data_IF_041580993060
#
_entry.id   IF_041580993060
#
_cell.length_a   1.000
_cell.length_b   1.000
_cell.length_c   1.000
_cell.angle_alpha   90.00
_cell.angle_beta   90.00
_cell.angle_gamma   90.00
#
_symmetry.space_group_name_H-M   'P 1'
#
loop_
_entity.id
_entity.type
_entity.pdbx_description
1 polymer ?
#
# COMPACT_ATOMS: atom_id res chain seq x y z
N UNK A 1 8.18 -21.07 40.15
CA UNK A 1 8.59 -23.11 39.69
C UNK A 1 7.12 -23.59 39.66
N UNK A 2 7.37 -24.10 37.67
CA UNK A 2 5.74 -24.64 37.34
C UNK A 2 5.53 -25.72 38.40
N UNK A 3 4.48 -26.58 38.19
CA UNK A 3 3.49 -27.43 38.90
C UNK A 3 3.66 -28.62 37.36
N UNK A 4 4.47 -29.99 37.75
CA UNK A 4 4.35 -31.09 37.25
C UNK A 4 2.68 -31.26 37.13
N UNK A 5 1.74 -31.09 36.03
CA UNK A 5 0.67 -31.65 35.44
C UNK A 5 0.79 -33.11 35.11
N UNK A 6 0.10 -34.08 35.69
CA UNK A 6 -0.46 -35.37 35.12
C UNK A 6 -1.34 -35.58 34.40
N UNK A 7 -1.25 -35.61 33.36
CA UNK A 7 -2.99 -36.05 32.13
C UNK A 7 -2.70 -37.18 32.25
N UNK A 8 -3.92 -38.15 32.13
CA UNK A 8 -4.40 -39.51 31.72
C UNK A 8 -3.91 -39.94 30.43
N UNK A 9 -3.91 -41.27 29.87
CA UNK A 9 -3.73 -41.56 28.59
C UNK A 9 -4.37 -41.12 27.82
N UNK A 10 -5.81 -41.04 27.77
CA UNK A 10 -6.66 -39.88 27.22
C UNK A 10 -6.74 -38.65 27.04
N UNK A 11 -6.62 -38.27 27.73
CA UNK A 11 -5.96 -36.31 27.84
C UNK A 11 -4.63 -36.44 26.82
N UNK A 12 -3.87 -37.38 26.70
CA UNK A 12 -2.63 -37.41 26.14
C UNK A 12 -2.63 -37.16 24.50
N UNK A 13 -3.67 -38.10 24.49
CA UNK A 13 -4.17 -38.68 23.31
C UNK A 13 -4.78 -37.53 22.31
N UNK A 14 -5.68 -36.89 23.75
CA UNK A 14 -6.27 -35.70 22.85
C UNK A 14 -5.16 -34.34 22.63
N UNK A 15 -4.55 -34.40 23.42
CA UNK A 15 -3.62 -33.33 23.04
C UNK A 15 -2.90 -33.51 21.81
N UNK A 16 -2.73 -34.88 21.45
CA UNK A 16 -1.82 -35.30 20.19
C UNK A 16 -2.85 -35.13 19.21
N UNK A 17 -3.69 -35.01 19.10
CA UNK A 17 -4.68 -34.62 18.10
C UNK A 17 -5.45 -33.65 18.09
N UNK A 18 -5.18 -32.69 18.89
CA UNK A 18 -4.83 -31.16 18.35
C UNK A 18 -3.98 -31.09 17.81
N UNK A 19 -2.80 -31.33 18.20
CA UNK A 19 -1.49 -30.79 17.93
C UNK A 19 -1.64 -31.09 16.58
N UNK A 20 -1.89 -32.31 15.83
CA UNK A 20 -1.71 -32.81 14.75
C UNK A 20 -2.87 -31.62 13.78
N UNK A 21 -3.77 -31.25 14.62
CA UNK A 21 -4.50 -30.73 13.87
C UNK A 21 -3.96 -29.06 13.30
N UNK A 22 -3.53 -28.39 14.50
CA UNK A 22 -2.66 -27.28 14.34
C UNK A 22 -1.54 -27.25 13.34
N UNK A 23 -1.85 -25.95 11.98
CA UNK A 23 -1.20 -25.98 11.18
C UNK A 23 -0.40 -25.17 11.34
N UNK A 24 -0.19 -24.02 11.99
CA UNK A 24 1.33 -23.40 12.96
C UNK A 24 2.03 -24.10 13.43
N UNK A 25 3.00 -24.37 12.90
CA UNK A 25 4.26 -25.29 12.99
C UNK A 25 4.86 -24.66 14.12
N UNK A 26 5.29 -23.42 14.39
CA UNK A 26 5.77 -23.02 15.35
C UNK A 26 5.23 -23.13 16.69
N UNK A 27 4.15 -22.77 16.60
CA UNK A 27 3.45 -23.10 17.99
C UNK A 27 3.07 -24.73 18.08
N UNK A 28 2.97 -25.46 17.17
CA UNK A 28 3.05 -26.96 17.05
C UNK A 28 4.38 -27.22 18.43
N UNK A 29 5.60 -26.96 17.72
CA UNK A 29 6.57 -27.10 18.52
C UNK A 29 6.98 -26.99 20.00
N UNK A 30 6.71 -25.32 20.23
CA UNK A 30 6.62 -24.63 21.50
C UNK A 30 5.56 -25.45 22.46
N UNK A 31 4.56 -25.83 21.59
CA UNK A 31 3.61 -26.43 22.78
C UNK A 31 3.95 -28.17 23.73
N UNK A 32 4.55 -28.77 22.37
CA UNK A 32 5.08 -30.39 22.65
C UNK A 32 6.47 -30.17 23.52
N UNK A 33 7.32 -28.95 23.66
CA UNK A 33 8.60 -28.49 24.35
C UNK A 33 7.77 -28.25 26.00
N UNK A 34 6.74 -28.04 26.10
CA UNK A 34 5.90 -27.43 27.70
C UNK A 34 6.09 -29.15 28.31
N UNK A 35 6.87 -29.32 29.84
CA UNK A 35 6.84 -30.13 30.90
C UNK A 35 6.38 -30.07 32.09
N UNK A 36 6.06 -28.55 32.47
CA UNK A 36 5.25 -28.15 33.68
C UNK A 36 4.34 -26.67 33.21
N UNK A 37 3.66 -26.22 33.93
CA UNK A 37 3.19 -25.56 34.04
C UNK A 37 2.91 -23.90 35.50
N UNK A 38 3.17 -22.76 34.83
CA UNK A 38 2.48 -22.12 36.09
C UNK A 38 0.92 -22.02 36.90
N UNK A 39 0.38 -22.20 35.59
CA UNK A 39 -1.08 -22.76 36.08
C UNK A 39 -1.81 -24.06 36.52
N UNK A 40 -2.63 -23.96 37.25
CA UNK A 40 -3.41 -24.81 37.95
C UNK A 40 -4.62 -25.05 37.40
N UNK A 41 -5.09 -26.35 37.52
CA UNK A 41 -6.57 -26.69 36.69
C UNK A 41 -7.49 -26.59 37.66
N UNK A 42 -8.46 -25.76 37.57
CA UNK A 42 -9.54 -25.93 38.55
C UNK A 42 -10.84 -26.57 38.03
N UNK A 43 -11.44 -28.02 38.48
CA UNK A 43 -12.56 -28.08 38.21
C UNK A 43 -13.84 -27.76 38.82
N UNK A 44 -14.63 -27.09 38.68
CA UNK A 44 -16.19 -26.90 38.99
C UNK A 44 -16.93 -28.31 38.70
N UNK A 45 -17.86 -28.11 39.45
CA UNK A 45 -19.42 -29.19 39.33
C UNK A 45 -20.21 -28.97 38.01
N UNK A 46 -20.25 -28.40 37.14
CA UNK A 46 -20.74 -28.11 36.24
C UNK A 46 -19.32 -28.31 35.02
N UNK A 47 -19.69 -29.26 34.09
CA UNK A 47 -18.80 -29.40 32.78
C UNK A 47 -18.16 -28.77 32.00
N UNK A 48 -18.90 -27.21 32.54
CA UNK A 48 -18.77 -25.86 31.57
C UNK A 48 -17.64 -25.10 32.74
N UNK A 49 -17.94 -25.19 33.98
CA UNK A 49 -17.21 -24.78 34.93
C UNK A 49 -15.44 -25.17 35.11
N UNK A 50 -14.59 -25.01 34.18
CA UNK A 50 -13.72 -25.39 33.69
C UNK A 50 -12.55 -23.97 33.92
N UNK A 51 -11.83 -23.20 34.72
CA UNK A 51 -10.85 -22.49 35.43
C UNK A 51 -9.41 -22.75 35.15
N UNK A 52 -8.48 -21.76 35.10
CA UNK A 52 -7.17 -21.57 35.16
C UNK A 52 -6.52 -20.78 36.49
N UNK A 53 -5.94 -21.53 37.39
CA UNK A 53 -5.53 -20.33 38.49
C UNK A 53 -4.12 -20.33 37.97
N UNK A 54 -3.43 -19.24 38.00
CA UNK A 54 -1.43 -18.95 38.13
C UNK A 54 -1.33 -18.75 39.48
N UNK A 55 -0.35 -19.70 39.62
CA UNK A 55 -0.11 -20.03 40.64
C UNK A 55 1.40 -19.22 41.21
N UNK A 56 1.70 -18.49 40.09
CA UNK A 56 2.82 -17.39 40.65
C UNK A 56 2.06 -16.04 41.14
N UNK A 57 0.68 -15.85 41.31
CA UNK A 57 0.14 -14.71 42.14
C UNK A 57 -1.07 -15.31 42.57
N UNK A 58 -1.26 -16.25 42.57
CA UNK A 58 -3.04 -17.31 42.69
C UNK A 58 -4.10 -16.17 42.29
N UNK A 59 -3.80 -15.71 41.02
CA UNK A 59 -5.32 -14.78 40.17
C UNK A 59 -5.93 -16.17 39.26
N UNK A 60 -6.93 -15.73 39.42
CA UNK A 60 -7.71 -17.02 38.34
C UNK A 60 -8.13 -16.16 36.66
N UNK A 61 -8.16 -17.23 35.88
CA UNK A 61 -8.93 -16.59 34.60
C UNK A 61 -9.61 -15.85 34.48
N UNK A 62 -10.89 -16.44 35.19
CA UNK A 62 -12.34 -15.78 35.24
C UNK A 62 -12.87 -15.70 36.76
N UNK A 63 -13.40 -14.57 37.26
CA UNK A 63 -14.02 -14.56 38.00
C UNK A 63 -15.21 -15.63 38.84
N UNK A 64 -15.68 -15.19 37.54
CA UNK A 64 -16.73 -16.58 37.23
C UNK A 64 -17.38 -17.11 36.37
N UNK A 65 -16.88 -18.10 35.97
CA UNK A 65 -16.74 -18.58 34.81
C UNK A 65 -18.00 -18.88 33.93
N UNK A 66 -19.23 -19.34 34.82
CA UNK A 66 -20.03 -19.65 34.00
C UNK A 66 -20.94 -18.57 33.84
N UNK A 67 -21.08 -17.50 34.39
CA UNK A 67 -21.59 -15.62 34.10
C UNK A 67 -21.03 -15.28 33.46
N UNK A 68 -19.39 -15.49 33.45
CA UNK A 68 -18.75 -14.40 31.94
C UNK A 68 -19.04 -15.10 30.88
N UNK A 69 -18.63 -16.35 30.56
CA UNK A 69 -19.29 -17.20 29.62
C UNK A 69 -20.40 -16.96 29.00
N UNK A 70 -21.48 -16.40 29.90
CA UNK A 70 -23.09 -16.42 29.40
C UNK A 70 -23.03 -15.33 29.22
N UNK A 71 -23.21 -13.95 29.32
CA UNK A 71 -22.43 -12.69 29.42
C UNK A 71 -21.45 -12.49 27.90
N UNK A 72 -20.56 -13.26 27.59
CA UNK A 72 -19.76 -13.29 26.39
C UNK A 72 -20.65 -13.45 25.12
N UNK A 73 -21.15 -14.88 25.60
CA UNK A 73 -22.27 -15.18 24.20
C UNK A 73 -23.33 -14.55 24.12
N UNK A 74 -24.72 -14.02 25.22
CA UNK A 74 -25.19 -13.43 25.14
C UNK A 74 -25.27 -12.05 24.19
N UNK A 75 -23.61 -11.72 24.28
CA UNK A 75 -23.26 -10.05 23.76
C UNK A 75 -22.83 -10.72 22.34
N UNK A 76 -22.24 -11.71 22.27
CA UNK A 76 -21.89 -12.22 20.89
C UNK A 76 -23.13 -12.86 19.91
N UNK A 77 -23.16 -13.23 20.57
CA UNK A 77 -25.13 -13.13 19.82
C UNK A 77 -25.83 -12.13 19.18
N UNK A 78 -26.22 -11.47 20.21
CA UNK A 78 -26.72 -10.03 19.55
C UNK A 78 -26.26 -9.19 18.73
N UNK A 79 -25.01 -8.38 19.19
CA UNK A 79 -24.37 -7.62 18.47
C UNK A 79 -23.18 -7.98 17.04
N UNK A 80 -22.63 -9.79 17.09
CA UNK A 80 -21.45 -10.00 16.47
C UNK A 80 -21.74 -11.43 15.50
N UNK A 81 -23.63 -11.58 15.45
CA UNK A 81 -23.67 -13.01 14.77
C UNK A 81 -23.68 -12.97 13.77
N UNK A 82 -23.55 -12.12 12.71
CA UNK A 82 -22.99 -12.10 11.33
C UNK A 82 -21.28 -11.57 11.30
N UNK A 83 -20.58 -11.22 11.98
CA UNK A 83 -19.48 -11.24 11.89
C UNK A 83 -18.45 -12.43 11.61
N UNK A 84 -17.98 -12.83 10.15
CA UNK A 84 -17.49 -13.34 9.56
C UNK A 84 -16.13 -13.51 10.33
N UNK A 85 -15.26 -12.70 10.79
CA UNK A 85 -14.01 -13.13 11.99
C UNK A 85 -14.11 -12.37 13.12
N UNK A 86 -13.74 -12.84 13.86
CA UNK A 86 -13.49 -12.33 14.97
C UNK A 86 -12.37 -12.55 16.12
N UNK A 87 -11.73 -11.80 16.64
CA UNK A 87 -10.71 -11.62 16.73
C UNK A 87 -10.15 -11.12 18.54
N UNK A 88 -9.57 -12.00 19.36
CA UNK A 88 -9.41 -12.54 20.55
C UNK A 88 -7.73 -11.94 21.31
N UNK A 89 -7.85 -11.44 22.29
CA UNK A 89 -6.73 -11.75 23.32
C UNK A 89 -6.61 -12.37 24.34
N UNK A 90 -6.09 -13.90 24.15
CA UNK A 90 -6.34 -14.54 25.20
C UNK A 90 -6.98 -16.35 24.94
N UNK A 91 -6.97 -16.98 24.89
CA UNK A 91 -7.22 -18.65 25.17
C UNK A 91 -8.07 -18.66 25.69
N UNK A 92 -7.67 -18.42 26.98
CA UNK A 92 -8.81 -18.88 28.32
C UNK A 92 -8.78 -20.21 28.62
N UNK A 93 -10.29 -20.65 28.64
CA UNK A 93 -10.50 -21.72 28.60
C UNK A 93 -11.26 -22.66 27.32
N UNK A 94 -11.49 -21.88 26.34
CA UNK A 94 -11.59 -22.03 25.06
C UNK A 94 -12.80 -22.40 24.89
N UNK A 95 -13.61 -22.71 25.97
CA UNK A 95 -15.42 -23.01 25.77
C UNK A 95 -15.71 -21.82 25.08
N UNK A 96 -15.77 -20.48 25.04
CA UNK A 96 -16.57 -19.81 24.28
C UNK A 96 -16.09 -19.88 23.12
N UNK A 97 -15.17 -20.23 22.58
CA UNK A 97 -14.81 -20.48 20.96
C UNK A 97 -15.81 -21.62 20.50
N UNK A 98 -15.86 -23.15 21.24
CA UNK A 98 -16.60 -24.31 20.89
C UNK A 98 -17.88 -23.51 20.67
N UNK A 99 -18.78 -22.66 21.39
CA UNK A 99 -19.81 -22.45 21.43
C UNK A 99 -20.16 -21.23 20.02
N UNK A 100 -19.13 -20.36 19.83
CA UNK A 100 -19.41 -19.27 18.64
C UNK A 100 -19.31 -20.19 17.66
N UNK A 101 -18.14 -21.05 17.77
CA UNK A 101 -18.00 -22.20 16.07
C UNK A 101 -18.96 -23.17 15.77
N UNK A 102 -20.10 -22.58 16.90
CA UNK A 102 -21.72 -23.44 16.44
C UNK A 102 -22.08 -22.74 15.01
N UNK A 103 -21.94 -21.28 15.06
CA UNK A 103 -22.69 -20.60 14.04
C UNK A 103 -22.02 -20.61 12.77
N UNK A 104 -22.07 -21.12 11.96
CA UNK A 104 -21.37 -20.75 10.47
C UNK A 104 -20.99 -19.63 10.12
N UNK A 105 -21.77 -18.64 10.33
CA UNK A 105 -21.02 -17.01 9.88
C UNK A 105 -19.81 -17.10 10.42
N UNK A 106 -19.72 -17.41 11.39
CA UNK A 106 -17.79 -17.16 11.97
C UNK A 106 -17.21 -18.24 10.98
N UNK A 107 -16.49 -17.64 9.83
CA UNK A 107 -15.20 -17.94 9.40
C UNK A 107 -14.51 -18.17 10.20
N UNK A 108 -13.62 -17.41 10.70
CA UNK A 108 -12.61 -17.51 11.37
C UNK A 108 -12.88 -17.20 13.06
N UNK A 109 -12.23 -17.43 14.28
CA UNK A 109 -12.06 -16.92 15.40
C UNK A 109 -10.51 -16.72 15.61
N UNK A 110 -9.49 -15.60 15.56
CA UNK A 110 -8.46 -15.73 15.97
C UNK A 110 -8.05 -15.61 17.36
N UNK A 111 -7.07 -16.15 17.95
CA UNK A 111 -6.79 -15.99 18.96
C UNK A 111 -5.06 -15.45 19.23
N UNK A 112 -5.10 -14.94 20.42
CA UNK A 112 -3.63 -13.91 20.33
C UNK A 112 -3.47 -14.37 21.52
N UNK A 113 -2.55 -15.55 22.18
CA UNK A 113 -1.80 -15.70 23.18
C UNK A 113 -0.40 -15.17 23.82
N UNK A 114 -0.49 -15.27 24.59
CA UNK A 114 0.97 -15.30 24.92
C UNK A 114 1.56 -16.15 26.32
N UNK A 115 0.51 -16.22 26.90
CA UNK A 115 0.70 -17.50 28.00
C UNK A 115 1.07 -18.95 27.28
N UNK A 116 1.81 -19.37 26.11
CA UNK A 116 0.96 -20.99 25.54
C UNK A 116 0.74 -22.09 26.44
N UNK A 117 1.31 -21.83 27.81
CA UNK A 117 0.86 -23.70 28.89
C UNK A 117 -0.76 -22.85 29.18
N UNK A 118 -1.76 -22.04 29.17
CA UNK A 118 -2.87 -22.19 29.08
C UNK A 118 -3.16 -23.04 27.80
N UNK A 119 -3.06 -22.72 26.36
CA UNK A 119 -3.30 -23.74 25.48
C UNK A 119 -3.12 -24.85 25.38
N UNK A 120 -1.89 -25.33 26.01
CA UNK A 120 -1.13 -26.92 26.47
C UNK A 120 -2.25 -27.06 27.37
N UNK A 121 -2.36 -27.12 28.75
CA UNK A 121 -3.45 -27.27 29.38
C UNK A 121 -5.00 -27.79 28.54
N UNK A 122 -5.73 -26.60 28.03
CA UNK A 122 -6.96 -26.57 27.25
C UNK A 122 -6.88 -27.66 26.32
N UNK A 123 -5.58 -28.19 25.89
CA UNK A 123 -5.50 -28.96 24.51
C UNK A 123 -5.37 -30.24 24.88
N UNK A 124 -5.16 -30.60 26.15
CA UNK A 124 -5.50 -31.81 27.33
C UNK A 124 -6.90 -32.31 27.71
N UNK A 125 -7.68 -31.52 27.13
CA UNK A 125 -8.62 -31.20 28.17
C UNK A 125 -10.09 -31.12 27.37
N UNK A 126 -9.57 -30.45 26.25
CA UNK A 126 -11.24 -29.95 24.62
C UNK A 126 -10.43 -30.56 23.62
N UNK A 127 -11.56 -30.95 22.54
CA UNK A 127 -11.04 -30.94 21.36
C UNK A 127 -11.28 -30.16 20.53
N UNK A 128 -10.38 -29.57 20.47
CA UNK A 128 -10.25 -28.77 19.30
C UNK A 128 -9.90 -28.94 17.52
N UNK A 129 -10.06 -30.26 17.29
CA UNK A 129 -9.31 -30.86 15.87
C UNK A 129 -10.11 -30.45 15.07
N UNK A 130 -11.25 -30.40 14.63
CA UNK A 130 -11.78 -29.89 13.38
C UNK A 130 -12.50 -28.67 13.92
N UNK A 131 -11.96 -27.76 14.51
CA UNK A 131 -11.74 -26.16 14.27
C UNK A 131 -10.59 -25.97 13.48
N UNK A 132 -9.32 -26.38 14.13
CA UNK A 132 -7.89 -26.46 14.18
C UNK A 132 -7.81 -26.59 12.87
N UNK A 133 -8.13 -27.78 12.31
CA UNK A 133 -7.91 -28.29 10.91
C UNK A 133 -8.34 -27.60 9.94
N UNK A 134 -9.86 -27.29 9.86
CA UNK A 134 -10.36 -26.49 9.15
C UNK A 134 -10.23 -24.46 9.31
N UNK A 135 -9.13 -23.92 9.97
CA UNK A 135 -9.01 -23.32 10.54
C UNK A 135 -9.45 -22.36 10.97
N UNK A 136 -11.15 -22.49 11.46
CA UNK A 136 -12.07 -21.61 11.79
C UNK A 136 -11.38 -21.53 13.40
N UNK A 137 -10.80 -22.14 13.86
CA UNK A 137 -10.04 -21.42 15.43
C UNK A 137 -8.05 -21.35 15.11
N UNK A 138 -8.12 -20.06 14.69
CA UNK A 138 -6.74 -19.51 14.38
C UNK A 138 -5.95 -19.25 15.79
N UNK A 139 -5.02 -20.00 16.17
CA UNK A 139 -4.14 -19.93 17.61
C UNK A 139 -2.89 -19.17 17.45
N UNK A 140 -2.51 -18.31 17.49
CA UNK A 140 -1.33 -17.34 17.37
C UNK A 140 -0.38 -16.58 18.36
N UNK A 141 0.69 -17.44 18.65
CA UNK A 141 1.38 -16.85 19.86
C UNK A 141 2.07 -15.55 19.87
N UNK A 142 1.92 -14.55 20.68
CA UNK A 142 2.02 -13.21 20.10
C UNK A 142 3.58 -12.58 19.95
N UNK A 143 4.39 -13.74 20.82
CA UNK A 143 5.70 -13.12 20.45
C UNK A 143 6.63 -13.93 19.34
N UNK A 144 5.89 -15.00 18.52
CA UNK A 144 6.08 -15.43 17.20
C UNK A 144 6.18 -14.24 15.48
N UNK A 145 4.96 -13.65 16.36
CA UNK A 145 4.43 -12.62 15.02
C UNK A 145 5.62 -11.42 15.02
N UNK A 146 6.00 -11.21 13.37
CA UNK A 146 6.79 -10.46 12.38
C UNK A 146 5.93 -9.73 11.77
N UNK A 147 6.94 -8.61 11.22
CA UNK A 147 6.06 -7.67 10.37
C UNK A 147 5.26 -8.52 8.69
N UNK A 148 5.82 -9.73 8.51
CA UNK A 148 5.58 -10.45 7.13
C UNK A 148 4.13 -10.90 7.51
N UNK A 149 3.92 -11.37 8.75
CA UNK A 149 3.07 -12.37 8.96
C UNK A 149 1.75 -10.62 9.17
N UNK A 150 2.25 -9.89 9.75
CA UNK A 150 1.03 -8.77 10.00
C UNK A 150 0.83 -8.44 8.70
N UNK A 151 1.75 -8.25 7.59
CA UNK A 151 0.91 -7.86 6.23
C UNK A 151 0.46 -8.69 5.38
N UNK A 152 0.57 -9.75 5.01
CA UNK A 152 0.20 -10.86 4.36
C UNK A 152 -0.92 -11.12 4.91
N UNK A 153 -1.25 -11.30 6.58
CA UNK A 153 -2.59 -11.63 7.33
C UNK A 153 -3.57 -10.76 7.28
N UNK A 154 -3.40 -9.30 7.48
CA UNK A 154 -4.19 -7.94 6.99
C UNK A 154 -4.37 -7.67 5.56
N UNK A 155 -3.84 -8.69 4.74
CA UNK A 155 -4.10 -8.64 3.21
C UNK A 155 -4.94 -9.60 2.37
N UNK A 156 -4.67 -10.88 3.34
CA UNK A 156 -5.16 -11.62 2.90
C UNK A 156 -6.82 -11.78 3.12
N UNK A 157 -7.74 -12.75 2.08
CA UNK A 157 -9.34 -12.58 2.63
C UNK A 157 -9.28 -14.10 3.29
N UNK A 158 -10.57 -13.76 4.17
CA UNK A 158 -11.54 -12.87 4.62
C UNK A 158 -11.21 -11.68 5.05
N UNK A 159 -9.82 -11.93 5.90
CA UNK A 159 -9.52 -10.41 6.84
C UNK A 159 -9.49 -9.14 6.41
N UNK A 160 -9.08 -8.82 5.06
CA UNK A 160 -9.11 -8.02 4.34
C UNK A 160 -10.19 -7.04 4.25
N UNK A 161 -10.91 -8.16 3.87
CA UNK A 161 -12.82 -7.85 3.32
C UNK A 161 -13.25 -7.33 4.91
N UNK A 162 -13.17 -7.82 5.94
CA UNK A 162 -13.84 -7.31 6.72
C UNK A 162 -12.88 -6.64 8.06
N UNK A 163 -11.58 -5.90 7.29
CA UNK A 163 -10.69 -4.80 7.93
C UNK A 163 -11.70 -3.67 8.96
N UNK A 164 -12.86 -3.51 8.26
CA UNK A 164 -13.28 -2.02 8.89
C UNK A 164 -14.16 -2.45 10.21
N UNK A 165 -14.53 -3.96 10.14
CA UNK A 165 -15.31 -4.39 11.58
C UNK A 165 -14.03 -4.96 12.59
N UNK A 166 -13.04 -4.82 12.07
CA UNK A 166 -11.94 -5.02 13.30
C UNK A 166 -11.81 -4.71 14.58
N UNK A 167 -11.84 -5.06 15.80
CA UNK A 167 -11.90 -5.00 17.21
C UNK A 167 -11.10 -6.58 18.18
N UNK A 168 -10.28 -5.98 18.87
CA UNK A 168 -9.71 -6.86 19.54
C UNK A 168 -10.16 -6.95 21.21
N UNK A 169 -10.95 -8.43 21.41
CA UNK A 169 -11.88 -8.43 22.55
C UNK A 169 -10.38 -9.01 23.08
N UNK A 170 -10.87 -8.63 24.66
CA UNK A 170 -10.29 -9.50 25.51
C UNK A 170 -10.93 -10.47 26.18
N UNK A 171 -10.18 -11.87 26.37
CA UNK A 171 -10.87 -12.84 26.97
C UNK A 171 -11.65 -12.79 28.73
N UNK A 172 -10.66 -12.30 28.95
CA UNK A 172 -11.09 -11.83 30.42
C UNK A 172 -10.99 -10.76 31.16
N UNK A 173 -10.89 -10.37 32.02
CA UNK A 173 -10.08 -9.56 33.42
C UNK A 173 -8.23 -9.90 33.69
N UNK A 174 -8.32 -10.74 33.50
CA UNK A 174 -7.07 -11.89 33.81
C UNK A 174 -5.74 -11.35 32.57
N UNK A 175 -6.50 -11.04 31.52
CA UNK A 175 -5.65 -10.83 30.46
C UNK A 175 -4.97 -9.31 30.40
N UNK A 176 -5.66 -8.66 30.84
CA UNK A 176 -4.77 -6.90 31.27
C UNK A 176 -4.01 -6.94 31.52
N UNK A 177 -3.30 -7.60 32.95
CA UNK A 177 -2.40 -8.14 33.28
C UNK A 177 -0.80 -7.71 31.54
N UNK A 178 -1.50 -8.35 30.63
CA UNK A 178 -0.27 -7.82 29.29
C UNK A 178 -0.98 -6.85 28.70
N UNK A 179 -1.15 -5.51 29.19
CA UNK A 179 -1.39 -4.05 28.36
C UNK A 179 -0.54 -3.93 27.53
N UNK A 180 0.99 -3.77 27.95
CA UNK A 180 1.53 -3.57 26.56
C UNK A 180 1.76 -4.56 25.10
N UNK A 181 1.73 -5.13 25.60
CA UNK A 181 1.86 -6.56 24.54
C UNK A 181 0.33 -6.70 23.99
N UNK A 182 -0.70 -6.60 24.51
CA UNK A 182 -2.09 -6.24 23.93
C UNK A 182 -2.32 -4.59 23.32
N UNK A 183 -1.14 -3.50 23.88
CA UNK A 183 -1.39 -2.24 22.79
C UNK A 183 -0.56 -2.00 21.78
N UNK A 184 0.46 -3.18 21.61
CA UNK A 184 1.62 -3.50 20.91
C UNK A 184 0.79 -4.06 19.74
N UNK A 185 0.42 -5.29 19.89
CA UNK A 185 -0.48 -6.08 18.96
C UNK A 185 -1.63 -5.66 18.06
N UNK A 186 -2.49 -4.53 19.11
CA UNK A 186 -3.46 -4.20 18.47
C UNK A 186 -3.06 -3.06 17.59
N UNK A 187 -1.97 -2.05 17.87
CA UNK A 187 -1.51 -1.51 16.98
C UNK A 187 -0.93 -1.70 15.72
N UNK A 188 0.15 -3.26 15.80
CA UNK A 188 0.21 -3.52 14.46
C UNK A 188 -0.62 -3.79 13.73
N UNK A 189 -1.98 -4.66 14.20
CA UNK A 189 -2.97 -5.18 13.11
C UNK A 189 -3.99 -3.85 12.66
N UNK A 190 -3.87 -2.83 13.52
CA UNK A 190 -4.44 -1.57 13.13
C UNK A 190 -3.87 -1.04 11.96
N UNK A 191 -2.69 -0.38 11.95
CA UNK A 191 -1.45 -0.07 11.51
C UNK A 191 -1.53 -1.05 9.63
N UNK A 192 -1.55 -2.33 10.17
CA UNK A 192 -1.33 -3.41 9.08
C UNK A 192 -2.54 -3.45 7.65
N UNK A 193 -3.90 -2.86 8.60
CA UNK A 193 -5.04 -2.99 7.67
C UNK A 193 -5.37 -1.87 7.53
N UNK A 194 -5.24 -0.53 8.28
CA UNK A 194 -4.80 0.67 7.38
C UNK A 194 -4.44 0.60 6.23
N UNK A 195 -2.47 0.21 6.22
CA UNK A 195 -2.06 0.00 4.78
C UNK A 195 -2.27 -0.62 4.32
N UNK A 196 -3.03 -1.83 4.26
CA UNK A 196 -3.87 -2.94 3.47
C UNK A 196 -4.91 -1.95 2.68
N UNK A 197 -5.66 -1.44 3.20
CA UNK A 197 -7.00 -0.54 2.95
C UNK A 197 -6.03 0.59 2.11
N UNK A 198 -5.05 1.54 2.14
CA UNK A 198 -4.56 1.98 1.54
C UNK A 198 -4.39 2.03 -0.09
N UNK A 199 -3.21 0.60 0.21
CA UNK A 199 -2.37 0.04 -1.03
C UNK A 199 -3.92 -0.20 -2.13
N UNK A 200 -5.11 -0.59 -1.82
CA UNK A 200 -5.94 -0.74 -2.65
C UNK A 200 -7.26 0.16 -3.14
N UNK A 201 -6.57 1.42 -2.52
CA UNK A 201 -6.96 2.88 -3.16
C UNK A 201 -7.76 3.70 -1.81
N UNK A 202 -7.88 4.90 -2.28
CA UNK A 202 -8.17 5.52 -0.97
C UNK A 202 -9.08 6.49 -1.36
N UNK A 203 -9.95 6.35 -2.22
CA UNK A 203 -10.32 7.51 -2.76
C UNK A 203 -11.23 7.07 -3.76
N UNK A 204 -12.87 6.75 -3.67
CA UNK A 204 -14.09 6.12 -4.58
C UNK A 204 -14.40 6.83 -5.43
N UNK A 205 -14.19 8.24 -5.45
CA UNK A 205 -14.90 9.59 -6.23
C UNK A 205 -13.67 9.72 -7.43
N UNK A 206 -12.56 9.67 -6.52
CA UNK A 206 -11.07 9.90 -8.06
C UNK A 206 -11.63 8.30 -9.00
N UNK A 207 -12.02 7.19 -8.25
CA UNK A 207 -12.15 6.06 -9.25
C UNK A 207 -13.29 6.29 -10.31
N UNK A 208 -14.09 6.62 -9.14
CA UNK A 208 -15.50 6.95 -10.29
C UNK A 208 -14.89 8.14 -11.31
N UNK A 209 -14.43 9.56 -11.10
CA UNK A 209 -14.05 9.89 -12.39
C UNK A 209 -12.88 9.56 -13.16
N UNK A 210 -12.10 8.58 -12.85
CA UNK A 210 -10.92 8.01 -13.49
C UNK A 210 -12.23 7.08 -15.07
N UNK A 211 -12.95 6.28 -14.56
CA UNK A 211 -13.88 5.52 -15.13
C UNK A 211 -14.53 6.49 -16.30
N UNK A 212 -15.66 7.66 -15.51
CA UNK A 212 -16.43 8.79 -16.21
C UNK A 212 -15.21 9.09 -17.66
N UNK A 213 -13.73 9.76 -17.35
CA UNK A 213 -13.21 10.04 -18.06
C UNK A 213 -12.64 9.76 -19.09
N UNK A 214 -12.22 8.65 -18.19
CA UNK A 214 -11.56 7.25 -19.70
C UNK A 214 -12.88 6.95 -20.77
N UNK A 215 -13.84 6.89 -20.18
CA UNK A 215 -14.97 6.61 -21.33
C UNK A 215 -15.08 7.72 -22.47
N UNK A 216 -15.28 9.06 -21.71
CA UNK A 216 -15.00 10.46 -22.95
C UNK A 216 -14.16 10.31 -24.12
N UNK A 217 -12.59 9.94 -23.29
CA UNK A 217 -11.33 10.14 -24.05
C UNK A 217 -11.65 8.76 -24.73
N UNK A 218 -12.48 7.63 -24.38
CA UNK A 218 -12.15 6.53 -25.66
C UNK A 218 -12.32 6.59 -27.20
N UNK A 219 -13.54 7.21 -27.31
CA UNK A 219 -12.95 7.53 -28.72
C UNK A 219 -12.14 7.91 -29.72
N UNK A 220 -11.12 8.80 -29.12
CA UNK A 220 -10.07 9.55 -29.41
C UNK A 220 -9.21 8.14 -29.50
N UNK A 221 -8.98 7.79 -28.13
CA UNK A 221 -7.73 6.48 -27.77
C UNK A 221 -8.11 5.46 -29.06
N UNK A 222 -8.97 4.83 -30.00
CA UNK A 222 -9.28 4.10 -30.65
C UNK A 222 -8.86 4.46 -32.14
N UNK A 223 -8.94 6.01 -32.46
CA UNK A 223 -8.96 6.99 -33.43
C UNK A 223 -7.52 7.00 -33.89
N UNK A 224 -6.73 7.21 -32.71
CA UNK A 224 -5.69 7.54 -32.72
C UNK A 224 -3.98 7.05 -32.61
N UNK A 225 -3.31 6.99 -32.77
CA UNK A 225 -2.00 5.99 -32.86
C UNK A 225 -1.72 5.22 -31.84
N UNK A 226 -1.53 4.30 -31.34
CA UNK A 226 -1.30 2.99 -30.29
C UNK A 226 -0.29 3.70 -29.26
N UNK A 227 -0.15 3.21 -28.41
CA UNK A 227 1.36 3.30 -27.53
C UNK A 227 1.55 1.92 -28.19
N UNK A 228 1.56 0.70 -28.40
CA UNK A 228 2.51 -0.14 -29.17
C UNK A 228 3.30 0.36 -30.75
N UNK A 229 2.76 1.36 -31.41
CA UNK A 229 2.72 2.22 -32.20
C UNK A 229 3.54 2.79 -32.65
N UNK A 230 3.38 3.76 -31.08
CA UNK A 230 4.83 4.69 -31.00
C UNK A 230 5.81 4.12 -30.65
N UNK A 231 5.92 2.62 -29.80
CA UNK A 231 6.93 2.24 -29.26
C UNK A 231 7.83 1.70 -30.65
N UNK A 232 6.63 1.00 -31.48
CA UNK A 232 7.39 0.00 -32.62
C UNK A 232 8.14 1.49 -33.60
N UNK A 233 7.85 2.67 -34.01
CA UNK A 233 8.41 3.78 -34.93
C UNK A 233 9.58 4.17 -33.83
N UNK A 234 9.38 4.19 -33.10
CA UNK A 234 10.36 5.51 -32.07
C UNK A 234 11.41 4.74 -31.39
N UNK A 235 11.38 3.88 -30.76
CA UNK A 235 12.20 2.52 -30.09
C UNK A 235 13.35 2.82 -30.76
N UNK A 236 14.76 2.67 -29.99
CA UNK A 236 16.13 2.91 -30.41
C UNK A 236 16.96 4.13 -31.37
N UNK A 237 15.73 5.05 -31.79
CA UNK A 237 16.19 6.36 -32.72
C UNK A 237 16.95 7.41 -32.14
N UNK A 238 17.39 7.04 -30.71
CA UNK A 238 18.29 8.58 -30.18
C UNK A 238 18.79 7.64 -29.15
N UNK A 239 19.87 8.16 -29.12
CA UNK A 239 20.55 7.68 -27.46
C UNK A 239 20.11 8.42 -26.23
N UNK A 240 19.95 9.66 -26.18
CA UNK A 240 20.31 10.63 -25.14
C UNK A 240 18.95 11.30 -24.99
N UNK A 241 18.26 11.00 -23.85
CA UNK A 241 17.01 11.82 -23.48
C UNK A 241 17.40 13.12 -22.43
N UNK A 242 16.72 14.37 -22.59
CA UNK A 242 16.26 14.89 -21.82
C UNK A 242 14.94 14.90 -21.24
N UNK A 243 14.42 15.00 -19.56
CA UNK A 243 13.74 14.96 -19.58
C UNK A 243 13.60 16.23 -18.22
N UNK A 244 12.01 17.29 -18.76
CA UNK A 244 12.49 18.49 -18.16
C UNK A 244 10.98 18.43 -17.31
N UNK A 245 11.53 18.44 -15.91
CA UNK A 245 10.32 19.06 -15.09
C UNK A 245 10.23 20.17 -14.42
N UNK A 246 9.17 20.23 -13.72
CA UNK A 246 9.23 21.91 -13.05
C UNK A 246 9.22 22.29 -12.22
N UNK A 247 10.41 21.84 -11.35
CA UNK A 247 10.67 22.10 -10.07
C UNK A 247 11.61 23.16 -10.16
N UNK A 248 12.07 24.20 -9.21
CA UNK A 248 12.53 25.32 -9.06
C UNK A 248 13.99 25.81 -10.04
N UNK A 249 14.56 25.08 -10.08
CA UNK A 249 15.68 25.10 -10.96
C UNK A 249 15.39 24.85 -12.14
N UNK A 250 14.61 24.59 -13.04
CA UNK A 250 14.56 25.17 -14.33
C UNK A 250 14.85 26.13 -15.29
N UNK A 251 14.34 27.50 -14.12
CA UNK A 251 14.37 28.56 -14.53
C UNK A 251 16.15 29.03 -14.95
N UNK A 252 16.93 28.32 -13.67
CA UNK A 252 18.88 28.64 -13.99
C UNK A 252 19.15 27.42 -15.08
N UNK A 253 18.46 26.37 -15.38
CA UNK A 253 19.00 25.39 -16.89
C UNK A 253 18.41 26.13 -18.24
N UNK A 254 17.51 26.85 -18.40
CA UNK A 254 16.91 27.15 -19.52
C UNK A 254 17.54 27.46 -20.73
N UNK A 255 18.66 28.46 -20.27
CA UNK A 255 20.01 28.94 -21.59
C UNK A 255 20.66 27.76 -21.64
N UNK A 256 21.16 26.63 -21.18
CA UNK A 256 22.10 25.64 -21.35
C UNK A 256 20.91 24.35 -22.23
N UNK A 257 19.75 24.39 -21.62
CA UNK A 257 18.56 23.37 -22.45
C UNK A 257 18.45 24.30 -24.05
N UNK A 258 18.16 25.80 -24.14
CA UNK A 258 18.52 25.94 -25.21
C UNK A 258 19.57 25.91 -26.22
N UNK A 259 21.18 26.36 -25.34
CA UNK A 259 21.96 25.61 -26.33
C UNK A 259 22.05 24.45 -26.70
N UNK A 260 21.45 23.08 -26.69
CA UNK A 260 21.88 21.59 -26.74
C UNK A 260 20.54 21.23 -27.13
N UNK A 261 19.26 21.78 -26.93
CA UNK A 261 17.63 21.42 -27.74
C UNK A 261 18.06 20.55 -28.64
N UNK A 262 19.07 20.63 -30.05
CA UNK A 262 19.03 19.81 -30.85
C UNK A 262 20.00 18.49 -31.19
N UNK A 263 20.48 18.63 -29.70
CA UNK A 263 21.76 17.15 -29.54
C UNK A 263 20.79 15.79 -28.84
N UNK A 264 19.83 16.05 -28.11
CA UNK A 264 18.69 14.99 -27.36
C UNK A 264 17.56 15.25 -27.67
N UNK A 265 16.77 14.08 -27.16
CA UNK A 265 14.95 13.88 -27.23
C UNK A 265 15.01 15.34 -26.22
N UNK A 266 13.97 16.16 -26.36
CA UNK A 266 13.65 16.42 -25.39
C UNK A 266 11.66 15.58 -24.84
N UNK A 267 11.83 15.10 -23.45
CA UNK A 267 10.35 15.26 -22.99
C UNK A 267 9.80 15.85 -22.08
N UNK A 268 9.24 16.36 -22.19
CA UNK A 268 8.59 18.04 -21.07
C UNK A 268 7.17 17.10 -20.66
N UNK A 269 7.37 17.35 -18.91
CA UNK A 269 6.37 18.03 -18.54
C UNK A 269 5.30 18.83 -18.85
N UNK A 270 3.78 18.05 -18.74
CA UNK A 270 2.71 19.29 -19.12
C UNK A 270 3.01 20.56 -18.63
N UNK A 271 3.35 20.82 -17.23
CA UNK A 271 3.50 21.56 -16.42
C UNK A 271 4.37 22.78 -16.77
N UNK A 272 5.51 22.61 -17.46
CA UNK A 272 7.12 22.58 -18.16
C UNK A 272 6.72 23.06 -19.21
N UNK A 273 5.41 22.50 -20.51
CA UNK A 273 5.72 23.57 -21.51
C UNK A 273 5.30 24.75 -22.06
N UNK A 274 4.69 24.79 -21.19
CA UNK A 274 4.15 26.52 -21.54
C UNK A 274 5.35 27.53 -20.89
N UNK A 275 6.07 27.13 -19.95
CA UNK A 275 7.21 27.17 -20.01
C UNK A 275 8.70 26.89 -20.84
N UNK A 276 8.42 26.23 -21.39
CA UNK A 276 9.77 25.87 -22.44
C UNK A 276 9.24 26.84 -24.20
N UNK A 277 8.01 26.92 -24.26
CA UNK A 277 7.70 27.61 -25.34
C UNK A 277 7.43 28.72 -25.45
N UNK A 278 7.62 29.76 -24.05
CA UNK A 278 8.09 30.87 -23.89
C UNK A 278 8.88 31.42 -24.06
N UNK A 279 10.33 30.92 -23.71
CA UNK A 279 11.90 30.45 -23.93
C UNK A 279 12.76 30.03 -25.20
N UNK A 280 11.14 29.69 -25.85
CA UNK A 280 11.75 29.21 -27.39
C UNK A 280 12.61 27.86 -27.36
N UNK A 281 11.96 26.91 -26.54
CA UNK A 281 12.57 25.49 -26.46
C UNK A 281 11.52 24.64 -26.97
N UNK A 282 11.84 23.84 -27.97
CA UNK A 282 10.79 23.07 -28.48
C UNK A 282 10.90 21.36 -28.07
N UNK A 283 10.01 21.04 -27.10
CA UNK A 283 10.06 20.07 -26.88
C UNK A 283 10.09 18.85 -28.51
N UNK A 284 10.30 17.52 -28.09
CA UNK A 284 9.67 16.18 -28.91
C UNK A 284 8.35 15.32 -28.65
N UNK A 285 8.24 15.35 -27.00
CA UNK A 285 7.70 14.75 -26.30
C UNK A 285 7.12 15.72 -24.90
N UNK A 286 5.77 15.99 -24.87
CA UNK A 286 5.21 16.29 -23.61
C UNK A 286 4.12 15.48 -23.27
N UNK A 287 4.21 15.36 -22.12
CA UNK A 287 3.30 14.11 -21.25
C UNK A 287 2.80 14.55 -20.30
N UNK A 288 1.25 14.28 -19.73
CA UNK A 288 0.64 14.39 -18.88
C UNK A 288 -0.02 13.37 -18.37
N UNK A 289 -0.31 13.33 -16.54
CA UNK A 289 -0.86 12.17 -16.28
C UNK A 289 -2.37 12.28 -15.22
N UNK A 290 -2.17 13.16 -14.87
CA UNK A 290 -3.30 14.33 -14.05
C UNK A 290 -4.72 13.73 -14.72
N UNK A 291 -5.31 14.04 -13.70
CA UNK A 291 -7.28 14.00 -14.36
C UNK A 291 -7.92 15.09 -13.77
N UNK A 292 -7.53 15.53 -13.36
CA UNK A 292 -8.13 16.97 -12.64
C UNK A 292 -7.92 17.85 -13.79
N UNK A 293 -9.03 18.72 -13.65
CA UNK A 293 -9.58 20.12 -14.82
C UNK A 293 -8.29 20.92 -14.51
N UNK A 294 -7.72 21.39 -13.34
CA UNK A 294 -6.96 22.31 -13.34
C UNK A 294 -5.25 22.14 -14.54
N UNK A 295 -4.86 21.14 -14.50
CA UNK A 295 -3.93 20.61 -14.73
C UNK A 295 -4.15 20.66 -16.28
N UNK A 296 -5.13 20.50 -17.14
CA UNK A 296 -5.55 20.01 -18.22
C UNK A 296 -5.54 22.12 -19.07
N UNK A 297 -5.36 23.02 -17.77
CA UNK A 297 -5.13 24.36 -18.06
C UNK A 297 -3.68 24.33 -18.51
N UNK A 298 -3.02 23.63 -18.50
CA UNK A 298 -1.40 23.87 -19.50
C UNK A 298 -1.23 23.55 -21.02
N UNK A 299 -2.39 23.05 -21.33
CA UNK A 299 -3.02 23.01 -22.71
C UNK A 299 -3.69 23.82 -23.23
N UNK A 300 -4.36 25.04 -22.66
CA UNK A 300 -4.85 25.88 -22.95
C UNK A 300 -4.33 27.40 -23.29
N UNK A 301 -3.46 27.04 -24.36
CA UNK A 301 -2.74 28.06 -24.89
C UNK A 301 -3.44 27.60 -26.40
N UNK A 302 -2.12 29.06 -27.48
CA UNK A 302 -2.12 28.39 -28.83
C UNK A 302 -1.07 29.05 -28.93
N UNK A 303 -0.05 28.10 -29.48
CA UNK A 303 1.33 28.68 -29.39
C UNK A 303 1.77 28.50 -30.84
N UNK A 304 1.11 28.08 -32.32
CA UNK A 304 1.08 28.28 -33.70
C UNK A 304 1.92 27.09 -34.23
N UNK A 305 2.49 27.54 -34.94
CA UNK A 305 3.51 26.68 -35.69
C UNK A 305 4.86 26.19 -34.62
N UNK A 306 4.52 26.52 -33.39
CA UNK A 306 5.68 26.07 -32.54
C UNK A 306 5.79 24.24 -31.84
N UNK A 307 3.88 24.50 -32.37
CA UNK A 307 3.67 23.13 -32.19
C UNK A 307 3.69 21.74 -32.93
N UNK A 308 4.39 22.07 -34.45
CA UNK A 308 4.43 21.45 -35.13
C UNK A 308 5.67 20.25 -34.90
N UNK A 309 5.16 18.93 -34.97
CA UNK A 309 6.11 17.93 -34.64
C UNK A 309 6.44 17.28 -33.44
N UNK A 310 5.98 18.38 -32.36
CA UNK A 310 5.34 17.92 -30.89
C UNK A 310 4.33 17.11 -30.57
N UNK A 311 4.59 15.60 -30.33
CA UNK A 311 4.00 14.68 -29.86
C UNK A 311 3.29 14.44 -28.66
N UNK A 312 2.22 14.75 -28.16
CA UNK A 312 1.67 14.81 -26.95
C UNK A 312 1.45 13.30 -26.55
N UNK A 313 1.30 12.76 -25.08
CA UNK A 313 1.57 11.44 -24.65
C UNK A 313 0.53 11.80 -23.11
N UNK A 314 -0.50 11.52 -23.21
CA UNK A 314 -1.66 12.09 -22.54
C UNK A 314 -2.42 10.77 -22.05
N UNK A 315 -2.53 10.61 -20.40
CA UNK A 315 -3.16 9.64 -19.61
C UNK A 315 -4.70 9.03 -20.52
N UNK A 316 -5.16 7.88 -20.80
CA UNK A 316 -6.40 8.00 -21.50
C UNK A 316 -7.74 8.43 -20.22
N UNK A 317 -7.08 8.28 -18.59
CA UNK A 317 -8.02 8.90 -17.76
C UNK A 317 -7.41 10.82 -17.88
N UNK A 318 -7.48 10.93 -18.47
CA UNK A 318 -6.57 12.87 -18.34
C UNK A 318 -8.67 13.65 -18.84
N UNK A 319 -8.27 14.59 -17.80
CA UNK A 319 -9.60 15.44 -17.86
C UNK A 319 -9.72 16.05 -19.47
N UNK A 320 -11.22 15.53 -19.84
CA UNK A 320 -11.71 15.87 -21.63
C UNK A 320 -11.33 17.22 -22.24
N UNK A 321 -11.46 18.21 -21.13
CA UNK A 321 -10.21 19.90 -21.24
C UNK A 321 -9.23 19.50 -22.02
N UNK A 322 -8.10 18.15 -21.58
CA UNK A 322 -6.79 17.99 -22.02
C UNK A 322 -6.96 17.46 -24.08
N UNK A 323 -7.98 16.85 -24.09
CA UNK A 323 -8.15 16.58 -25.34
C UNK A 323 -8.85 17.36 -26.21
N UNK A 324 -9.88 18.10 -25.69
CA UNK A 324 -10.31 19.68 -26.36
C UNK A 324 -9.36 20.49 -27.10
N UNK A 325 -8.44 21.09 -25.92
CA UNK A 325 -7.33 21.46 -26.16
C UNK A 325 -6.25 21.00 -27.11
N UNK A 326 -5.95 19.86 -26.94
CA UNK A 326 -5.04 19.21 -28.37
C UNK A 326 -6.05 19.36 -29.81
N UNK A 327 -6.89 19.17 -30.20
CA UNK A 327 -7.32 18.81 -31.09
C UNK A 327 -7.86 20.32 -31.42
N UNK A 328 -8.06 21.31 -30.31
CA UNK A 328 -8.49 22.58 -31.05
C UNK A 328 -7.45 23.46 -31.19
N UNK A 329 -5.99 22.71 -31.30
CA UNK A 329 -4.72 23.12 -32.05
C UNK A 329 -3.79 22.75 -32.54
N UNK A 330 -4.97 21.39 -33.30
CA UNK A 330 -4.18 20.59 -33.85
C UNK A 330 -3.09 19.55 -33.70
N UNK A 331 -3.30 19.69 -32.32
CA UNK A 331 -1.52 18.84 -32.01
C UNK A 331 -2.04 17.07 -31.86
N UNK A 332 -0.68 17.08 -32.34
CA UNK A 332 -0.72 15.51 -32.39
C UNK A 332 -0.85 14.72 -31.45
N UNK A 333 -1.56 13.79 -30.87
CA UNK A 333 -0.93 13.62 -29.10
C UNK A 333 -1.78 11.40 -29.38
N UNK A 334 -1.59 11.12 -28.47
CA UNK A 334 -1.59 9.89 -28.25
C UNK A 334 -2.27 9.46 -26.89
N UNK A 335 -3.10 8.62 -26.47
CA UNK A 335 -3.58 8.36 -25.44
C UNK A 335 -3.12 6.93 -25.04
N UNK A 336 -2.42 7.02 -23.75
CA UNK A 336 -1.84 5.45 -23.21
C UNK A 336 -2.80 5.13 -21.98
N UNK A 337 -2.84 3.98 -21.57
CA UNK A 337 -3.54 3.47 -20.57
C UNK A 337 -2.72 3.00 -19.85
N UNK A 338 -3.26 2.82 -18.26
CA UNK A 338 -2.49 2.17 -17.50
C UNK A 338 -3.30 0.61 -17.19
N UNK A 339 -2.84 -0.28 -16.31
CA UNK A 339 -3.11 -1.30 -15.53
C UNK A 339 -4.43 -1.16 -14.70
N UNK A 340 -5.71 -0.64 -14.83
CA UNK A 340 -6.68 -1.04 -14.16
C UNK A 340 -7.93 -1.91 -14.20
N UNK A 341 -8.43 -2.49 -13.68
CA UNK A 341 -9.65 -3.48 -13.70
C UNK A 341 -10.80 -3.01 -14.48
N UNK A 342 -11.48 -1.87 -14.68
CA UNK A 342 -11.99 -1.53 -15.56
C UNK A 342 -11.74 -1.20 -17.03
N UNK A 343 -10.12 -0.92 -17.30
CA UNK A 343 -9.87 -0.76 -18.27
C UNK A 343 -9.56 -2.38 -19.33
N UNK A 344 -9.10 -2.62 -18.35
CA UNK A 344 -9.03 -4.49 -18.60
C UNK A 344 -9.86 -5.07 -19.30
N UNK A 345 -11.05 -4.81 -18.50
CA UNK A 345 -12.36 -5.48 -18.80
C UNK A 345 -12.89 -4.80 -19.96
N UNK A 346 -12.49 -3.72 -20.96
CA UNK A 346 -12.80 -3.39 -22.16
C UNK A 346 -11.87 -4.26 -23.16
N UNK A 347 -10.85 -5.35 -22.89
CA UNK A 347 -10.07 -6.16 -23.46
C UNK A 347 -9.42 -5.58 -24.95
N UNK A 348 -9.27 -3.96 -24.49
CA UNK A 348 -8.24 -3.15 -25.50
C UNK A 348 -6.88 -3.54 -25.63
N UNK A 349 -6.54 -4.95 -25.34
CA UNK A 349 -4.75 -5.32 -25.56
C UNK A 349 -4.15 -4.93 -26.71
N UNK A 350 -4.79 -4.59 -27.79
CA UNK A 350 -4.14 -4.29 -29.28
C UNK A 350 -3.35 -2.73 -28.46
N UNK A 351 -4.11 -1.76 -28.19
CA UNK A 351 -3.20 -0.36 -27.69
C UNK A 351 -2.65 -0.27 -26.77
N UNK A 352 -2.23 -1.65 -26.17
CA UNK A 352 -1.51 -1.43 -25.50
C UNK A 352 -1.48 -1.35 -24.16
N UNK A 353 -0.77 -1.22 -23.03
CA UNK A 353 -0.44 -0.88 -21.47
C UNK A 353 0.70 -0.41 -20.77
N UNK A 354 1.01 1.02 -20.36
CA UNK A 354 1.96 1.48 -19.93
C UNK A 354 2.13 1.84 -18.30
N UNK A 355 2.77 1.51 -17.91
CA UNK A 355 3.13 1.23 -16.08
C UNK A 355 3.93 2.58 -16.25
N UNK A 356 3.32 3.85 -15.95
CA UNK A 356 3.50 5.41 -16.12
C UNK A 356 4.12 6.35 -14.50
N UNK A 357 4.20 4.80 -13.36
CA UNK A 357 4.93 5.73 -12.35
C UNK A 357 3.71 6.29 -11.52
N UNK A 358 4.07 7.32 -10.65
CA UNK A 358 3.58 8.13 -9.81
C UNK A 358 3.05 9.88 -10.10
N UNK A 359 4.28 10.30 -10.96
CA UNK A 359 3.98 11.38 -11.79
C UNK A 359 4.30 11.39 -13.20
N UNK A 360 4.10 12.68 -13.83
CA UNK A 360 4.27 12.63 -15.07
C UNK A 360 5.77 12.47 -15.27
N UNK A 361 6.72 13.17 -14.53
CA UNK A 361 8.08 12.90 -14.51
C UNK A 361 8.85 11.76 -14.61
N UNK A 362 7.56 10.33 -13.40
CA UNK A 362 8.04 9.17 -13.65
C UNK A 362 7.79 8.97 -15.59
N UNK A 363 6.37 9.27 -15.37
CA UNK A 363 6.20 9.03 -16.67
C UNK A 363 7.08 9.20 -18.10
N UNK A 364 7.65 10.42 -18.03
CA UNK A 364 8.91 10.31 -19.01
C UNK A 364 9.83 9.70 -19.12
N UNK A 365 10.56 9.75 -17.75
CA UNK A 365 11.39 8.34 -17.24
C UNK A 365 11.23 6.96 -17.66
N UNK A 366 10.11 6.57 -17.41
CA UNK A 366 9.75 4.89 -17.99
C UNK A 366 9.85 4.92 -19.59
N UNK A 367 8.97 6.20 -19.82
CA UNK A 367 8.96 5.97 -21.49
C UNK A 367 10.04 6.04 -22.44
N UNK A 368 11.28 6.72 -21.73
CA UNK A 368 12.67 7.12 -22.07
C UNK A 368 13.34 5.26 -22.32
N UNK A 369 13.35 4.56 -21.05
CA UNK A 369 13.54 3.28 -20.83
C UNK A 369 12.97 2.46 -21.95
N UNK A 370 11.06 2.49 -22.22
CA UNK A 370 10.84 1.72 -23.29
C UNK A 370 10.94 1.79 -24.51
N UNK A 371 11.59 3.38 -24.60
CA UNK A 371 11.91 3.59 -26.25
C UNK A 371 13.58 3.48 -26.52
N UNK A 372 14.25 2.88 -25.26
CA UNK A 372 15.65 2.41 -25.31
C UNK A 372 16.81 3.52 -25.42
N UNK A 373 16.35 4.56 -25.22
CA UNK A 373 17.62 5.57 -24.73
C UNK A 373 18.86 5.04 -23.79
N UNK A 374 19.48 5.78 -23.87
CA UNK A 374 21.06 4.66 -22.83
C UNK A 374 21.14 6.11 -21.40
N UNK A 375 21.50 7.29 -22.36
CA UNK A 375 21.23 8.10 -21.76
C UNK A 375 20.44 8.94 -21.59
N UNK A 376 20.03 9.14 -19.99
CA UNK A 376 18.85 10.02 -19.45
C UNK A 376 18.97 11.31 -18.67
N UNK A 377 18.71 12.69 -19.24
CA UNK A 377 19.20 13.89 -18.49
C UNK A 377 18.32 14.49 -17.79
N UNK A 378 18.40 14.70 -15.97
CA UNK A 378 16.87 15.21 -15.84
C UNK A 378 17.49 16.84 -15.35
N UNK A 379 16.57 17.42 -15.81
CA UNK A 379 16.67 18.89 -15.50
C UNK A 379 15.23 19.08 -14.61
N UNK A 380 15.26 19.72 -13.84
CA UNK A 380 14.38 20.69 -12.94
C UNK A 380 13.17 19.62 -12.15
N UNK A 381 14.01 18.53 -12.33
CA UNK A 381 13.82 17.75 -11.27
C UNK A 381 14.50 17.41 -9.49
N UNK A 382 13.56 18.59 -9.13
CA UNK A 382 14.29 18.97 -7.54
C UNK A 382 13.75 18.01 -6.49
N UNK A 383 12.12 17.51 -6.70
CA UNK A 383 11.60 17.15 -5.53
C UNK A 383 11.93 17.72 -3.90
N UNK A 384 11.94 18.72 -4.00
CA UNK A 384 12.42 19.50 -2.54
C UNK A 384 12.31 20.95 -3.15
N UNK A 385 12.25 21.90 -2.33
CA UNK A 385 11.12 23.52 -1.81
C UNK A 385 12.98 23.97 -2.58
N UNK A 386 12.70 25.07 -3.02
CA UNK A 386 13.84 26.01 -3.23
C UNK A 386 14.34 26.71 -2.04
N UNK A 387 15.16 27.88 -1.84
CA UNK A 387 15.84 28.33 -0.63
C UNK A 387 14.77 29.26 -0.18
N UNK A 388 13.90 29.94 -0.49
CA UNK A 388 12.89 30.89 -0.57
C UNK A 388 11.28 30.36 -0.57
N UNK A 389 11.36 28.90 -0.31
CA UNK A 389 10.43 28.00 -0.28
C UNK A 389 9.58 27.69 -1.78
N UNK A 390 9.78 27.87 -2.64
CA UNK A 390 9.11 27.67 -3.65
C UNK A 390 9.30 26.54 -4.23
N UNK A 391 7.82 26.34 -4.80
CA UNK A 391 7.79 24.99 -5.04
C UNK A 391 8.05 24.26 -6.45
N UNK A 392 8.10 25.49 -7.11
CA UNK A 392 7.95 25.13 -8.90
C UNK A 392 8.92 26.30 -9.17
N UNK A 393 8.96 26.12 -10.83
CA UNK A 393 9.66 27.56 -11.67
C UNK A 393 9.21 28.48 -12.23
N UNK A 394 9.80 30.00 -12.18
CA UNK A 394 8.86 30.86 -12.12
C UNK A 394 8.35 30.56 -13.88
N UNK A 395 7.01 31.10 -13.75
CA UNK A 395 5.71 31.01 -14.88
C UNK A 395 5.32 29.54 -14.77
N UNK A 396 5.56 28.79 -13.57
CA UNK A 396 3.89 27.75 -13.39
C UNK A 396 2.64 28.32 -13.58
N UNK A 397 1.77 28.04 -13.68
CA UNK A 397 0.60 28.68 -13.96
C UNK A 397 -0.64 28.39 -12.79
N UNK A 398 -0.13 27.40 -11.61
CA UNK A 398 -0.84 26.54 -10.63
C UNK A 398 -0.01 26.87 -9.51
N UNK A 399 0.99 28.14 -9.35
CA UNK A 399 1.66 28.80 -8.32
C UNK A 399 1.01 28.85 -6.70
N UNK A 400 -0.10 29.32 -7.63
CA UNK A 400 -1.24 29.63 -6.18
C UNK A 400 -1.80 28.45 -4.67
N UNK A 401 -2.29 27.09 -5.93
CA UNK A 401 -2.43 26.27 -5.31
C UNK A 401 -1.46 25.64 -4.37
N UNK A 402 0.02 26.27 -4.18
CA UNK A 402 0.98 25.71 -2.78
C UNK A 402 1.14 26.16 -2.25
N UNK A 403 0.86 27.45 -1.66
CA UNK A 403 0.59 28.45 -0.87
C UNK A 403 0.15 27.77 0.33
N UNK A 404 1.65 27.79 1.41
CA UNK A 404 1.42 27.15 2.28
C UNK A 404 2.08 25.33 2.57
N UNK A 405 2.32 25.36 1.78
CA UNK A 405 3.14 23.83 1.30
C UNK A 405 4.30 23.67 2.04
N UNK A 406 5.24 24.96 1.69
CA UNK A 406 6.48 25.07 2.50
C UNK A 406 6.21 24.81 3.73
N UNK A 407 5.55 25.74 4.77
CA UNK A 407 5.41 26.01 6.07
C UNK A 407 4.86 24.39 6.75
N UNK A 408 3.72 24.17 5.99
CA UNK A 408 3.22 22.64 6.28
C UNK A 408 4.30 21.97 6.59
N UNK A 409 5.12 21.80 5.38
CA UNK A 409 6.30 20.55 5.51
C UNK A 409 7.75 21.10 6.18
N UNK A 410 7.69 22.06 6.61
CA UNK A 410 8.69 22.86 7.38
C UNK A 410 9.38 21.67 7.88
N UNK A 411 10.94 21.27 7.89
CA UNK A 411 11.75 20.37 8.81
C UNK A 411 10.93 19.14 9.39
N UNK A 412 9.68 18.58 8.53
CA UNK A 412 9.20 17.44 8.37
C UNK A 412 9.81 16.43 7.61
N UNK A 413 10.25 17.12 6.72
CA UNK A 413 10.93 16.20 5.28
C UNK A 413 11.86 17.33 4.77
N UNK A 414 13.21 16.45 4.69
CA UNK A 414 14.32 16.77 4.46
C UNK A 414 15.33 15.69 3.65
N UNK A 415 15.99 16.20 2.17
CA UNK A 415 17.53 15.72 2.28
C UNK A 415 18.58 15.98 1.66
N UNK A 416 19.61 15.37 1.44
CA UNK A 416 20.67 15.58 0.92
C UNK A 416 20.41 16.41 -0.37
N UNK A 417 21.11 17.90 -0.25
CA UNK A 417 21.33 18.18 -1.95
C UNK A 417 22.24 18.27 -2.28
N UNK A 418 21.53 18.78 -3.82
CA UNK A 418 22.44 18.27 -5.19
C UNK A 418 23.75 18.66 -4.82
N UNK A 419 24.67 17.81 -5.44
CA UNK A 419 26.04 17.66 -5.34
C UNK A 419 26.67 17.40 -3.56
N UNK A 420 25.73 16.80 -2.87
CA UNK A 420 26.25 16.61 -1.45
C UNK A 420 26.42 17.75 -0.59
N UNK A 421 25.99 18.89 -1.23
CA UNK A 421 26.51 20.33 -0.29
C UNK A 421 25.18 20.74 0.69
N UNK A 422 25.22 20.17 1.75
CA UNK A 422 23.84 20.57 2.78
C UNK A 422 22.87 20.15 2.93
N UNK A 423 21.53 20.26 3.04
CA UNK A 423 20.15 19.77 3.03
C UNK A 423 19.17 20.88 2.42
N UNK A 424 18.13 19.97 1.89
CA UNK A 424 17.29 20.62 1.58
C UNK A 424 15.94 20.26 2.06
N UNK A 425 14.80 21.10 1.91
CA UNK A 425 13.14 21.15 2.54
C UNK A 425 12.54 20.52 1.14
N UNK A 426 11.59 19.23 1.99
CA UNK A 426 11.48 18.49 0.61
C UNK A 426 9.48 18.36 1.26
N UNK A 427 8.67 17.44 0.26
CA UNK A 427 7.39 16.89 0.99
C UNK A 427 7.36 15.39 1.12
N UNK A 428 6.60 14.99 1.95
CA UNK A 428 6.19 13.22 1.98
C UNK A 428 6.08 13.07 0.65
N UNK A 429 5.01 13.78 -0.37
CA UNK A 429 4.99 12.84 -1.62
C UNK A 429 6.37 13.09 -2.33
N UNK A 430 7.15 14.24 -2.44
CA UNK A 430 8.41 14.40 -2.98
C UNK A 430 9.47 13.30 -2.71
N UNK A 431 9.46 12.87 -1.05
CA UNK A 431 10.57 12.16 -0.73
C UNK A 431 10.22 10.47 -1.12
N UNK A 432 8.70 10.16 -1.46
CA UNK A 432 8.39 8.90 -2.05
C UNK A 432 8.74 9.18 -3.49
N UNK A 433 8.33 10.26 -4.57
CA UNK A 433 8.64 9.93 -5.71
C UNK A 433 10.78 10.20 -5.68
N UNK A 434 11.45 10.95 -5.14
CA UNK A 434 12.90 10.84 -5.05
C UNK A 434 12.96 9.10 -4.31
N UNK A 435 12.47 8.63 -3.56
CA UNK A 435 13.05 7.12 -3.63
C UNK A 435 12.73 5.92 -4.53
N UNK A 436 11.22 6.30 -4.93
CA UNK A 436 10.91 5.46 -6.76
C UNK A 436 12.31 5.90 -7.63
N UNK A 437 12.28 7.50 -8.08
CA UNK A 437 13.63 7.56 -8.70
C UNK A 437 14.85 6.70 -8.79
N UNK A 438 15.24 7.06 -7.57
CA UNK A 438 16.79 6.37 -7.09
C UNK A 438 16.46 4.97 -7.29
N UNK A 439 15.60 4.62 -6.77
CA UNK A 439 15.43 2.65 -7.04
C UNK A 439 15.23 2.19 -8.79
N UNK A 440 14.46 3.25 -9.13
CA UNK A 440 14.29 2.89 -10.78
C UNK A 440 15.62 3.24 -10.96
N UNK A 441 16.60 4.30 -11.17
CA UNK A 441 17.99 4.44 -11.63
C UNK A 441 18.76 3.22 -11.48
N UNK A 442 18.62 2.80 -10.04
CA UNK A 442 19.72 1.98 -9.83
C UNK A 442 19.47 0.34 -10.67
N UNK A 443 18.14 0.41 -10.60
CA UNK A 443 17.39 -0.80 -11.31
C UNK A 443 17.61 -0.88 -12.24
N UNK A 444 17.82 0.00 -13.35
CA UNK A 444 17.66 0.46 -15.07
C UNK A 444 19.21 0.61 -15.44
N UNK A 445 20.25 1.11 -14.45
CA UNK A 445 21.55 1.05 -14.40
C UNK A 445 22.01 -0.33 -14.69
N UNK A 446 21.51 -1.38 -14.07
CA UNK A 446 21.78 -2.74 -13.42
C UNK A 446 21.76 -3.66 -14.60
N UNK A 447 20.41 -3.33 -15.18
CA UNK A 447 19.40 -4.45 -15.85
C UNK A 447 19.45 -3.78 -17.69
N UNK A 448 19.64 -2.69 -17.77
CA UNK A 448 19.68 -2.14 -19.07
C UNK A 448 20.46 -1.09 -19.86
N UNK A 449 21.69 -1.13 -19.03
CA UNK A 449 22.98 -0.12 -18.80
C UNK A 449 22.62 1.36 -19.20
N UNK A 450 21.52 1.71 -18.62
CA UNK A 450 21.29 3.06 -18.80
C UNK A 450 22.20 3.97 -18.46
N UNK A 451 22.04 5.22 -18.20
CA UNK A 451 22.93 5.64 -17.10
C UNK A 451 22.24 7.19 -17.14
N UNK A 452 21.58 7.62 -15.83
CA UNK A 452 21.36 8.71 -15.55
C UNK A 452 22.19 9.87 -15.17
N UNK A 453 21.75 10.99 -15.58
CA UNK A 453 22.30 12.21 -14.93
C UNK A 453 21.31 13.10 -14.51
N UNK A 454 21.52 14.26 -13.24
CA UNK A 454 21.02 14.87 -12.20
C UNK A 454 22.04 16.25 -12.99
N UNK A 455 20.80 17.58 -13.03
CA UNK A 455 21.81 18.78 -13.94
C UNK A 455 20.97 20.40 -12.66
#
# INVERSE_FOLDING_TARGET
MGLMMTFTPTQKELFNKNIEALSNILLKESLKEIKSSKFELILGKDNLDINLKDTSDNTFLYENVIDELNTMLNTYNDKYLLYPVLYFYGFGNGILFKALLQNKNHQHIVVFEKDIEIIWIMFHILDFSSELQSARLMVLQTSSLDIEFFSNFCSSKPFFQFSRIYFLELMSHYYERFHEDILGLNKKLAENFKNSIISHGNDPLDALQGIEQFVYNLPQMITHPSYKELLSKRKGISDTAIIVSTGPSLTKQLPLLKKYASKATIFCADSSYPILAKHGIKPDYVCMLERDEIVAECFNNDFGEFDKDIVFIVKSVTHPHTIKYLQKNNRAFILVSTYASFIQYLKLDYFGYFNMGFSVAHMNFLLTIHLKYKNIILIGQDLAYAKDGQTHSQGFIHANLHNGDYERDLDKFSTTAYGGNGKVQSSEIWTLFRHNFEKDIVNIKMNYHITTYNC
#
